data_IF_459003719481
#
_entry.id   IF_459003719481
#
_cell.length_a   1.000
_cell.length_b   1.000
_cell.length_c   1.000
_cell.angle_alpha   90.00
_cell.angle_beta   90.00
_cell.angle_gamma   90.00
#
_symmetry.space_group_name_H-M   'P 1'
#
loop_
_entity.id
_entity.type
_entity.pdbx_description
1 polymer ?
#
# COMPACT_ATOMS: atom_id res chain seq x y z
N UNK A 1 -4.92 -25.03 -1.02
CA UNK A 1 -4.00 -24.27 -0.88
C UNK A 1 -3.55 -24.01 0.99
N UNK A 2 -2.53 -23.99 1.07
CA UNK A 2 -2.31 -23.72 2.50
C UNK A 2 -0.53 -22.40 2.52
N UNK A 3 -0.89 -21.66 3.14
CA UNK A 3 -0.69 -20.45 3.64
C UNK A 3 -0.06 -20.06 4.90
N UNK A 4 0.99 -19.21 5.23
CA UNK A 4 2.00 -18.66 6.30
C UNK A 4 1.83 -17.42 6.34
N UNK A 5 1.65 -16.60 8.05
CA UNK A 5 1.52 -15.11 7.56
C UNK A 5 3.16 -15.16 8.22
N UNK A 6 3.82 -13.73 7.03
CA UNK A 6 5.45 -14.05 7.30
C UNK A 6 5.12 -12.87 7.53
N UNK A 7 4.53 -11.39 7.72
CA UNK A 7 4.84 -10.08 8.20
C UNK A 7 3.39 -9.38 7.57
N UNK A 8 3.29 -8.54 8.39
CA UNK A 8 1.99 -7.50 8.47
C UNK A 8 2.97 -6.20 8.40
N UNK A 9 3.22 -5.03 7.46
CA UNK A 9 3.41 -3.89 7.34
C UNK A 9 2.94 -3.07 6.79
N UNK A 10 3.14 -1.90 5.75
CA UNK A 10 2.84 -1.25 5.42
C UNK A 10 4.04 -0.62 4.20
N UNK A 11 3.23 -0.57 2.86
CA UNK A 11 4.15 -0.14 1.62
C UNK A 11 4.80 0.62 1.92
N UNK A 12 5.71 1.56 1.08
CA UNK A 12 6.31 3.04 0.71
C UNK A 12 5.58 3.50 0.37
N UNK A 13 6.30 5.22 1.46
CA UNK A 13 5.23 6.04 1.17
C UNK A 13 4.98 6.74 0.10
N UNK A 14 3.41 6.56 -0.61
CA UNK A 14 3.37 7.27 -1.91
C UNK A 14 2.96 8.86 -1.32
N UNK A 15 3.28 9.24 -2.34
CA UNK A 15 2.87 11.05 -2.17
C UNK A 15 1.95 11.32 -3.04
N UNK A 16 0.51 11.93 -2.69
CA UNK A 16 -0.41 12.30 -3.81
C UNK A 16 -0.75 14.03 -3.50
N UNK A 17 -0.17 14.32 -4.65
CA UNK A 17 -0.46 15.70 -4.83
C UNK A 17 -1.27 16.06 -5.58
N UNK A 18 -1.95 17.32 -5.19
CA UNK A 18 -3.34 17.80 -6.35
C UNK A 18 -3.19 19.11 -6.50
N UNK A 19 -2.89 19.88 -7.59
CA UNK A 19 -2.90 21.40 -7.80
C UNK A 19 -4.07 22.01 -8.56
N UNK A 20 -4.44 23.24 -8.64
CA UNK A 20 -5.37 23.97 -9.61
C UNK A 20 -4.67 24.85 -9.83
N UNK A 21 -4.26 25.51 -11.06
CA UNK A 21 -3.58 26.40 -11.66
C UNK A 21 -4.28 27.80 -11.21
N UNK A 22 -4.20 28.95 -10.20
CA UNK A 22 -4.66 30.07 -10.30
C UNK A 22 -6.12 30.26 -9.47
N UNK A 23 -6.21 29.11 -8.67
CA UNK A 23 -7.36 28.68 -7.80
C UNK A 23 -6.62 28.85 -6.11
N UNK A 24 -5.78 29.29 -5.94
CA UNK A 24 -5.26 28.85 -4.93
C UNK A 24 -5.18 27.43 -4.41
N UNK A 25 -5.45 26.50 -4.72
CA UNK A 25 -5.56 25.19 -4.11
C UNK A 25 -4.41 24.47 -4.49
N UNK A 26 -3.84 23.53 -3.58
CA UNK A 26 -2.90 23.13 -3.06
C UNK A 26 -2.71 21.85 -2.25
N UNK A 27 -3.19 20.44 -2.61
CA UNK A 27 -2.58 19.80 -1.24
C UNK A 27 -1.19 18.40 -1.32
N UNK A 28 -1.00 18.21 -0.41
CA UNK A 28 -0.35 17.07 -0.63
C UNK A 28 -0.24 15.99 0.19
N UNK A 29 -0.58 14.72 0.39
CA UNK A 29 -1.47 13.71 1.17
C UNK A 29 -0.25 12.75 0.88
N UNK A 30 0.24 11.94 2.19
CA UNK A 30 0.91 11.05 2.24
C UNK A 30 0.25 9.99 2.38
N UNK A 31 0.26 8.53 1.28
CA UNK A 31 -0.26 7.21 1.88
C UNK A 31 0.81 6.12 1.66
N UNK A 32 0.47 4.93 2.62
CA UNK A 32 1.15 4.03 3.32
C UNK A 32 0.39 2.86 3.07
N UNK A 33 0.06 1.62 2.03
CA UNK A 33 -1.31 1.00 1.72
C UNK A 33 -0.57 -0.24 2.80
N UNK A 34 -1.36 -0.79 4.14
CA UNK A 34 -1.25 -1.50 4.73
C UNK A 34 -0.90 -2.85 3.38
N UNK A 35 -0.28 -4.18 4.40
CA UNK A 35 -0.47 -5.06 3.61
C UNK A 35 0.08 -6.18 4.43
N UNK A 36 -0.47 -7.75 4.01
CA UNK A 36 0.76 -9.19 4.63
C UNK A 36 0.84 -9.85 3.70
N UNK A 37 2.28 -9.99 4.25
CA UNK A 37 3.13 -10.98 3.52
C UNK A 37 2.80 -12.71 3.72
N UNK A 38 2.42 -13.56 2.56
CA UNK A 38 2.26 -14.91 3.03
C UNK A 38 3.40 -15.64 2.04
N UNK A 39 3.32 -16.76 2.82
CA UNK A 39 4.47 -17.57 2.05
C UNK A 39 3.38 -18.89 1.92
N UNK A 40 3.19 -19.23 0.79
CA UNK A 40 2.61 -20.80 0.21
C UNK A 40 3.22 -21.81 0.91
N UNK A 41 2.80 -22.47 1.75
CA UNK A 41 3.02 -23.78 2.13
C UNK A 41 3.16 -25.17 1.19
N UNK A 42 1.50 -25.20 0.61
CA UNK A 42 1.22 -25.97 0.04
C UNK A 42 0.29 -25.90 -1.13
N UNK A 43 0.28 -26.54 -1.92
CA UNK A 43 -0.80 -26.12 -3.03
C UNK A 43 -1.89 -27.47 -3.40
N UNK A 44 -2.62 -27.88 -2.50
CA UNK A 44 -3.53 -29.29 -2.94
C UNK A 44 -4.33 -28.65 -4.55
N UNK A 45 -4.53 -29.39 -5.20
CA UNK A 45 -4.98 -29.57 -6.63
C UNK A 45 -6.61 -30.15 -6.73
#
# INVERSE_FOLDING_TARGET
VAAKIVAQDRAKKIIVFKFKRRKNYRRKAGHRQPFTALQIVGITS
#
